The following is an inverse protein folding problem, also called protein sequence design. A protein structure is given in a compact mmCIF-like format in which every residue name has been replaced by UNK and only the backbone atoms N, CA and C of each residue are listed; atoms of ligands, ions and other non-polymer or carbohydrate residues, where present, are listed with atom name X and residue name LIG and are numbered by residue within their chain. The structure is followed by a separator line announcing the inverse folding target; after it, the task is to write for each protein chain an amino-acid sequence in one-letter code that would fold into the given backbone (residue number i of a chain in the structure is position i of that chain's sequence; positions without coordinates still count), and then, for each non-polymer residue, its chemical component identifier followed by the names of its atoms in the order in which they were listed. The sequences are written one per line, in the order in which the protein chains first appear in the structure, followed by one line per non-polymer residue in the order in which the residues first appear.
data_IF_469436060035
#
_entry.id   IF_469436060035
#
_cell.length_a   1.000
_cell.length_b   1.000
_cell.length_c   1.000
_cell.angle_alpha   90.00
_cell.angle_beta   90.00
_cell.angle_gamma   90.00
#
_symmetry.space_group_name_H-M   'P 1'
#
loop_
_entity.id
_entity.type
_entity.pdbx_description
1 polymer ?
#
# COMPACT_ATOMS: atom_id res chain seq x y z
N UNK A 1 31.70 -43.74 24.01
CA UNK A 1 29.66 -43.37 23.51
C UNK A 1 29.76 -41.72 23.50
N UNK A 2 29.92 -41.61 22.04
CA UNK A 2 30.27 -39.97 21.76
C UNK A 2 28.69 -39.44 21.87
N UNK A 3 27.79 -38.89 22.51
CA UNK A 3 26.80 -38.40 21.56
C UNK A 3 26.72 -37.25 20.51
N UNK A 4 26.33 -37.49 19.73
CA UNK A 4 26.60 -36.46 18.52
C UNK A 4 25.73 -35.16 18.71
N UNK A 5 25.94 -34.00 18.95
CA UNK A 5 24.56 -33.13 19.15
C UNK A 5 24.65 -32.32 17.71
N UNK A 6 22.84 -32.78 17.32
CA UNK A 6 22.17 -32.01 16.22
C UNK A 6 23.14 -30.59 16.12
N UNK A 7 23.22 -29.75 14.87
CA UNK A 7 23.66 -28.29 14.64
C UNK A 7 22.03 -27.65 14.92
N UNK A 8 22.25 -26.54 16.00
CA UNK A 8 21.47 -25.85 15.99
C UNK A 8 20.83 -25.32 15.10
N UNK A 9 19.49 -24.98 14.28
CA UNK A 9 18.73 -24.89 13.19
C UNK A 9 18.86 -23.27 13.97
N UNK A 10 19.30 -22.47 12.67
CA UNK A 10 19.53 -21.21 12.87
C UNK A 10 17.79 -20.89 12.47
N UNK A 11 17.19 -20.54 14.05
CA UNK A 11 16.09 -19.70 14.09
C UNK A 11 15.80 -18.66 13.26
N UNK A 12 15.21 -18.84 12.15
CA UNK A 12 14.37 -17.67 11.28
C UNK A 12 13.70 -16.90 11.56
N UNK A 13 13.91 -16.09 12.89
CA UNK A 13 13.29 -14.82 12.54
C UNK A 13 12.63 -14.30 12.22
N UNK A 14 10.82 -14.53 11.81
CA UNK A 14 10.59 -13.59 10.44
C UNK A 14 10.84 -12.06 11.15
N UNK A 15 10.90 -11.48 10.91
CA UNK A 15 10.75 -9.95 10.80
C UNK A 15 9.49 -9.14 10.88
N UNK A 16 8.57 -9.82 10.56
CA UNK A 16 6.97 -9.49 10.28
C UNK A 16 6.41 -9.51 11.99
N UNK A 17 5.48 -9.43 12.48
CA UNK A 17 4.80 -9.19 13.46
C UNK A 17 3.54 -10.73 13.03
N UNK A 18 3.46 -11.65 14.11
CA UNK A 18 2.15 -11.85 13.62
C UNK A 18 0.74 -11.45 13.15
N UNK A 19 -0.45 -12.06 12.27
CA UNK A 19 -1.43 -10.94 11.90
C UNK A 19 -2.15 -11.25 12.81
N UNK A 20 -3.14 -9.92 12.75
CA UNK A 20 -3.74 -9.74 13.81
C UNK A 20 -5.42 -10.51 13.70
N UNK A 21 -5.29 -11.45 15.24
CA UNK A 21 -6.28 -12.43 15.24
C UNK A 21 -7.49 -12.09 15.12
N UNK A 22 -7.74 -10.77 15.65
CA UNK A 22 -9.08 -10.56 15.86
C UNK A 22 -10.12 -9.81 14.57
N UNK A 23 -8.75 -9.88 13.31
CA UNK A 23 -9.44 -9.93 11.62
C UNK A 23 -9.36 -11.17 11.14
N UNK A 24 -8.19 -12.09 10.74
CA UNK A 24 -8.61 -13.01 10.24
C UNK A 24 -9.56 -14.34 10.36
N UNK A 25 -9.87 -14.39 11.69
CA UNK A 25 -10.41 -15.63 12.18
C UNK A 25 -11.99 -15.46 12.21
N UNK A 26 -12.36 -14.12 11.75
CA UNK A 26 -13.79 -13.76 11.12
C UNK A 26 -14.20 -13.74 9.44
N UNK A 27 -13.23 -14.06 9.15
CA UNK A 27 -13.64 -15.13 7.49
C UNK A 27 -13.19 -16.32 7.46
N UNK A 28 -13.98 -17.16 8.08
CA UNK A 28 -14.34 -18.81 8.25
C UNK A 28 -15.39 -19.26 7.06
N UNK A 29 -15.47 -20.25 5.99
CA UNK A 29 -16.31 -20.44 5.17
C UNK A 29 -17.48 -19.97 5.36
N UNK A 30 -18.12 -20.72 6.67
CA UNK A 30 -19.11 -20.19 7.12
C UNK A 30 -19.58 -19.04 7.25
N UNK A 31 -19.12 -18.42 7.89
CA UNK A 31 -19.22 -16.45 7.68
C UNK A 31 -19.27 -15.73 6.78
N UNK A 32 -18.46 -16.24 5.85
CA UNK A 32 -18.18 -16.04 4.08
C UNK A 32 -19.96 -16.16 3.69
N UNK A 33 -20.21 -17.36 3.48
CA UNK A 33 -20.89 -18.11 2.87
C UNK A 33 -22.60 -17.59 3.87
N UNK A 34 -22.49 -16.92 4.90
CA UNK A 34 -23.48 -16.38 5.73
C UNK A 34 -23.56 -14.68 5.46
N UNK A 35 -22.50 -14.56 4.97
CA UNK A 35 -22.65 -12.71 4.89
C UNK A 35 -21.71 -12.51 6.25
N UNK A 36 -21.57 -12.85 7.19
CA UNK A 36 -21.51 -12.35 8.46
C UNK A 36 -19.61 -11.92 8.60
N UNK A 37 -19.12 -12.49 7.73
CA UNK A 37 -17.62 -11.78 7.82
C UNK A 37 -17.64 -10.47 7.13
N UNK A 38 -16.91 -9.67 8.32
CA UNK A 38 -17.14 -7.85 7.80
C UNK A 38 -16.34 -7.45 6.45
N UNK A 39 -17.10 -6.67 5.94
CA UNK A 39 -16.71 -5.69 4.56
C UNK A 39 -15.33 -4.76 5.24
N UNK A 40 -14.57 -4.98 3.91
CA UNK A 40 -13.45 -4.04 4.30
C UNK A 40 -13.54 -2.67 5.18
N UNK A 41 -13.08 -2.20 5.57
CA UNK A 41 -12.58 -0.57 6.04
C UNK A 41 -13.04 0.13 4.88
N UNK A 42 -13.86 1.47 5.22
CA UNK A 42 -13.80 2.36 4.31
C UNK A 42 -12.64 3.25 4.57
N UNK A 43 -12.33 3.70 2.35
CA UNK A 43 -10.44 4.27 2.79
C UNK A 43 -10.94 5.22 3.87
N UNK A 44 -9.37 5.64 4.71
CA UNK A 44 -9.44 6.45 5.54
C UNK A 44 -9.68 8.11 5.04
N UNK A 45 -9.86 8.95 5.71
CA UNK A 45 -10.47 10.36 5.22
C UNK A 45 -9.66 11.19 6.01
N UNK A 46 -9.02 12.30 5.51
CA UNK A 46 -8.59 13.30 6.57
C UNK A 46 -6.89 13.42 6.13
N UNK A 47 -6.64 13.65 7.52
CA UNK A 47 -4.27 13.58 7.34
C UNK A 47 -4.37 12.51 8.14
N UNK A 48 -2.98 11.56 7.59
CA UNK A 48 -2.53 10.40 8.05
C UNK A 48 -0.92 10.69 7.32
N UNK A 49 0.17 10.03 7.64
CA UNK A 49 1.56 9.37 7.22
C UNK A 49 1.32 8.26 6.14
N UNK A 50 1.26 8.71 5.31
CA UNK A 50 1.83 7.65 4.07
C UNK A 50 3.43 7.32 3.62
N UNK A 51 3.75 6.59 3.94
CA UNK A 51 5.25 6.00 3.08
C UNK A 51 6.23 7.21 4.48
N UNK A 52 5.67 7.77 5.36
CA UNK A 52 6.75 9.09 6.06
C UNK A 52 6.32 9.67 5.78
N UNK A 53 5.10 10.64 5.11
CA UNK A 53 5.00 11.84 4.24
C UNK A 53 3.85 12.06 5.02
N UNK A 54 3.25 13.22 5.66
CA UNK A 54 2.17 13.57 5.83
C UNK A 54 1.25 13.70 4.45
N UNK A 55 -0.37 13.23 4.46
CA UNK A 55 -0.89 12.84 3.40
C UNK A 55 -2.22 13.64 3.67
N UNK A 56 -3.25 14.50 2.79
CA UNK A 56 -4.58 14.48 3.45
C UNK A 56 -5.34 14.08 2.29
N UNK A 57 -6.50 13.90 2.11
CA UNK A 57 -7.19 13.10 1.53
C UNK A 57 -8.00 14.12 0.94
N UNK A 58 -7.85 15.48 1.07
CA UNK A 58 -9.11 16.31 0.62
C UNK A 58 -7.94 17.12 -0.36
N UNK A 59 -6.45 16.99 -0.83
CA UNK A 59 -5.49 17.89 -1.31
C UNK A 59 -5.62 17.11 -2.36
N UNK A 60 -5.36 17.73 -3.27
CA UNK A 60 -5.07 17.33 -4.34
C UNK A 60 -3.65 15.95 -4.90
N UNK A 61 -4.30 14.70 -5.08
CA UNK A 61 -3.15 14.01 -5.19
C UNK A 61 -1.70 13.44 -5.94
N UNK A 62 -2.17 15.20 -7.23
CA UNK A 62 -0.71 14.89 -7.96
C UNK A 62 -0.59 16.67 -7.77
N UNK A 63 -0.04 17.26 -6.93
CA UNK A 63 0.70 18.97 -7.11
C UNK A 63 1.15 18.92 -8.60
N UNK A 64 0.95 20.29 -9.29
CA UNK A 64 1.95 20.60 -10.61
C UNK A 64 3.73 20.31 -9.96
N UNK A 65 3.88 19.56 -11.11
CA UNK A 65 5.39 19.22 -11.00
C UNK A 65 6.16 20.32 -10.50
N UNK A 66 6.18 21.40 -11.00
CA UNK A 66 7.05 22.64 -10.70
C UNK A 66 6.97 23.14 -8.95
N UNK A 67 5.76 22.56 -8.35
CA UNK A 67 5.10 22.89 -7.10
C UNK A 67 6.02 21.40 -5.78
N UNK A 68 6.45 20.32 -7.08
CA UNK A 68 7.24 19.85 -6.19
C UNK A 68 8.89 19.63 -6.48
N UNK A 69 8.88 21.20 -6.75
CA UNK A 69 10.42 21.75 -7.11
C UNK A 69 11.47 20.77 -8.17
N UNK A 70 10.43 20.24 -9.45
CA UNK A 70 10.95 19.58 -10.36
C UNK A 70 10.60 20.30 -11.83
N UNK A 71 11.69 20.61 -12.37
CA UNK A 71 11.57 21.71 -13.21
C UNK A 71 11.02 21.10 -15.12
N UNK A 72 9.49 21.56 -15.27
CA UNK A 72 9.34 21.01 -16.27
C UNK A 72 9.85 20.89 -17.64
N UNK A 73 10.64 19.61 -18.35
CA UNK A 73 11.14 20.07 -19.74
C UNK A 73 9.59 20.35 -20.78
N UNK A 74 8.88 19.98 -20.57
CA UNK A 74 8.13 20.37 -21.85
C UNK A 74 6.45 21.27 -21.41
N UNK A 75 6.01 22.39 -22.06
CA UNK A 75 4.97 22.95 -21.95
C UNK A 75 3.85 21.83 -21.93
N UNK A 76 3.04 22.67 -20.47
CA UNK A 76 1.91 21.58 -20.41
C UNK A 76 0.72 21.27 -21.54
N UNK A 77 1.24 21.80 -23.16
CA UNK A 77 0.01 21.66 -23.91
C UNK A 77 0.69 20.91 -25.12
N UNK A 78 2.27 20.59 -24.96
CA UNK A 78 2.92 19.93 -26.08
C UNK A 78 2.40 18.90 -26.63
N UNK A 79 1.54 17.98 -25.60
CA UNK A 79 0.95 17.15 -26.61
C UNK A 79 -0.56 17.02 -27.67
N UNK A 80 -0.87 18.83 -27.11
CA UNK A 80 -2.17 18.50 -27.69
C UNK A 80 -1.46 19.04 -29.36
N UNK A 81 -0.18 19.70 -29.31
CA UNK A 81 -0.12 19.70 -30.60
C UNK A 81 0.52 18.80 -32.06
N UNK A 82 0.82 17.39 -31.37
CA UNK A 82 0.97 16.27 -32.12
C UNK A 82 -0.17 15.30 -32.47
N UNK A 83 -1.12 15.51 -31.49
CA UNK A 83 -2.48 15.14 -32.31
C UNK A 83 -3.06 15.73 -33.41
N UNK A 84 -3.41 16.96 -33.08
CA UNK A 84 -3.96 17.94 -34.09
C UNK A 84 -2.76 17.72 -35.53
N UNK A 85 -1.91 17.84 -35.56
CA UNK A 85 -1.01 17.26 -36.84
C UNK A 85 -1.62 16.05 -37.86
N UNK A 86 -2.32 15.13 -37.09
CA UNK A 86 -2.88 14.32 -37.46
C UNK A 86 -4.30 13.45 -38.03
N UNK A 87 -5.52 15.31 -38.37
CA UNK A 87 -6.19 14.88 -38.30
C UNK A 87 -6.28 15.79 -40.09
#
# INVERSE_FOLDING_TARGET
MAQQQAPAEERVVASFPDPPASLYKLYTDENVRSGAAPKPPPPAKGKYYMFGCPFDTEDAMIRPVEEQGLERLYPDNYGLYHISSYT
#
